data_IF_707469743860
#
_entry.id   IF_707469743860
#
_cell.length_a   1.000
_cell.length_b   1.000
_cell.length_c   1.000
_cell.angle_alpha   90.00
_cell.angle_beta   90.00
_cell.angle_gamma   90.00
#
_symmetry.space_group_name_H-M   'P 1'
#
loop_
_entity.id
_entity.type
_entity.pdbx_description
1 polymer ?
#
# COMPACT_ATOMS: atom_id res chain seq x y z
N UNK A 1 11.91 11.36 -10.74
CA UNK A 1 11.56 12.93 -10.86
C UNK A 1 12.81 13.60 -11.63
N UNK A 2 12.59 14.28 -12.38
CA UNK A 2 13.83 14.84 -13.39
C UNK A 2 14.66 15.71 -12.01
N UNK A 3 14.75 15.91 -10.93
CA UNK A 3 16.09 16.44 -9.85
C UNK A 3 15.66 15.53 -8.84
N UNK A 4 15.06 14.25 -8.70
CA UNK A 4 14.94 13.77 -7.25
C UNK A 4 14.76 14.63 -6.27
N UNK A 5 13.69 15.11 -6.36
CA UNK A 5 13.39 16.05 -5.26
C UNK A 5 13.17 15.99 -3.44
N UNK A 6 12.76 14.73 -3.75
CA UNK A 6 12.30 14.20 -2.31
C UNK A 6 13.36 13.38 -1.96
N UNK A 7 14.55 12.75 -2.73
CA UNK A 7 15.70 12.04 -2.37
C UNK A 7 16.45 13.02 -2.02
N UNK A 8 16.70 14.44 -2.26
CA UNK A 8 17.36 15.34 -1.53
C UNK A 8 16.51 16.18 -0.66
N UNK A 9 15.56 16.53 -0.13
CA UNK A 9 15.18 16.65 0.57
C UNK A 9 14.99 15.60 1.73
N UNK A 10 15.22 14.78 1.68
CA UNK A 10 15.52 13.90 2.94
C UNK A 10 17.22 13.70 3.14
N UNK A 11 17.87 14.10 2.02
CA UNK A 11 19.84 14.43 2.08
C UNK A 11 19.68 15.45 3.08
N UNK A 12 18.82 16.64 2.87
CA UNK A 12 19.68 17.87 3.08
C UNK A 12 18.95 17.98 4.79
N UNK A 13 18.00 17.03 5.28
CA UNK A 13 17.38 16.74 6.39
C UNK A 13 17.88 15.65 7.22
N UNK A 14 19.29 15.49 6.85
CA UNK A 14 19.36 13.76 7.33
C UNK A 14 20.03 14.25 8.80
N UNK A 15 20.65 14.93 9.07
CA UNK A 15 20.96 15.60 10.34
C UNK A 15 19.79 15.86 11.69
N UNK A 16 18.92 16.57 10.81
CA UNK A 16 17.50 16.72 11.62
C UNK A 16 16.66 16.01 12.40
N UNK A 17 15.89 16.60 13.22
CA UNK A 17 15.28 16.23 14.19
C UNK A 17 14.20 15.15 13.63
N UNK A 18 14.15 14.03 13.79
CA UNK A 18 12.98 13.05 12.97
C UNK A 18 11.90 13.13 13.73
N UNK A 19 10.81 13.41 12.30
CA UNK A 19 9.42 12.99 12.70
C UNK A 19 9.19 11.89 12.11
N UNK A 20 8.43 11.36 13.08
CA UNK A 20 8.11 9.30 12.89
C UNK A 20 6.63 9.75 12.17
N UNK A 21 6.70 9.07 10.95
CA UNK A 21 5.53 8.56 10.50
C UNK A 21 4.62 7.71 9.70
N UNK A 22 4.03 6.84 10.49
CA UNK A 22 3.39 5.55 10.01
C UNK A 22 1.66 5.77 9.20
N UNK A 23 1.83 4.60 8.37
CA UNK A 23 1.13 4.85 7.12
C UNK A 23 0.05 3.30 7.19
N UNK A 24 -1.22 3.40 7.30
CA UNK A 24 -1.64 1.77 7.18
C UNK A 24 -1.58 1.89 5.57
N UNK A 25 -1.07 0.82 4.75
CA UNK A 25 -0.59 0.56 2.94
C UNK A 25 -1.81 0.02 3.11
N UNK A 26 -2.46 0.64 1.61
CA UNK A 26 -3.43 0.51 0.64
C UNK A 26 -3.85 -1.31 -0.07
N UNK A 27 -4.87 -2.02 0.36
CA UNK A 27 -4.94 -2.96 0.25
C UNK A 27 -4.50 -3.13 -1.72
N UNK A 28 -4.03 -4.28 -1.92
CA UNK A 28 -4.00 -4.28 -3.43
C UNK A 28 -4.43 -4.46 -4.56
N UNK A 29 -5.81 -4.71 -4.09
CA UNK A 29 -7.17 -4.93 -4.99
C UNK A 29 -8.22 -3.98 -5.12
N UNK A 30 -8.81 -3.90 -6.59
CA UNK A 30 -9.28 -2.76 -6.63
C UNK A 30 -9.00 -2.02 -7.16
N UNK A 31 -9.58 -0.92 -7.72
CA UNK A 31 -8.91 0.87 -8.62
C UNK A 31 -9.54 1.76 -7.17
N UNK A 32 -8.06 3.08 -7.37
CA UNK A 32 -8.21 3.84 -6.26
C UNK A 32 -9.93 4.35 -6.57
N UNK A 33 -10.36 5.51 -5.47
CA UNK A 33 -11.39 6.01 -5.71
C UNK A 33 -11.58 7.33 -4.46
N UNK A 34 -12.44 8.33 -4.74
CA UNK A 34 -12.02 9.96 -4.15
C UNK A 34 -11.80 9.67 -2.36
N UNK A 35 -12.49 8.55 -1.77
CA UNK A 35 -11.93 8.36 -0.30
C UNK A 35 -10.08 7.91 -0.31
N UNK A 36 -9.85 7.67 -1.97
CA UNK A 36 -8.34 7.22 -1.57
C UNK A 36 -7.55 8.21 -1.79
N UNK A 37 -7.93 9.36 -2.05
CA UNK A 37 -7.56 10.47 -2.96
C UNK A 37 -7.45 11.38 -1.85
N UNK A 38 -8.61 11.46 -0.74
CA UNK A 38 -8.53 12.36 0.32
C UNK A 38 -8.00 11.76 1.14
N UNK A 39 -8.09 10.55 1.88
CA UNK A 39 -6.59 9.97 2.63
C UNK A 39 -5.35 10.05 2.40
N UNK A 40 -4.82 9.90 1.08
CA UNK A 40 -4.05 10.08 0.53
C UNK A 40 -2.98 11.48 0.41
N UNK A 41 -3.93 12.50 0.15
CA UNK A 41 -3.98 13.81 0.28
C UNK A 41 -3.79 14.26 1.76
N UNK A 42 -4.37 14.02 2.81
CA UNK A 42 -3.78 14.30 3.89
C UNK A 42 -2.83 13.93 4.84
N UNK A 43 -2.20 12.30 4.10
CA UNK A 43 -1.31 11.62 4.52
C UNK A 43 -0.12 12.62 3.80
N UNK A 44 -0.20 12.58 2.52
CA UNK A 44 1.28 13.82 1.99
C UNK A 44 1.32 14.78 2.64
N UNK A 45 0.38 15.87 3.06
CA UNK A 45 0.22 17.23 3.61
C UNK A 45 1.24 17.30 4.82
N UNK A 46 1.11 16.65 5.37
CA UNK A 46 1.75 16.05 7.23
C UNK A 46 3.10 15.84 6.84
N UNK A 47 3.51 15.30 5.80
CA UNK A 47 4.74 14.84 5.79
C UNK A 47 5.95 16.20 5.31
N UNK A 48 5.35 16.28 4.34
CA UNK A 48 5.34 17.84 3.37
C UNK A 48 5.90 18.88 4.30
N UNK A 49 4.72 19.07 5.39
CA UNK A 49 4.74 19.89 5.92
C UNK A 49 6.35 20.48 6.87
N UNK A 50 6.19 18.74 7.83
CA UNK A 50 7.07 18.77 8.76
C UNK A 50 8.63 18.69 7.86
N UNK A 51 8.55 18.12 6.60
CA UNK A 51 10.04 18.54 6.34
C UNK A 51 10.64 19.78 5.65
N UNK A 52 9.48 20.66 5.19
CA UNK A 52 9.49 22.35 5.26
C UNK A 52 10.09 22.96 6.40
N UNK A 53 9.70 22.60 7.52
CA UNK A 53 9.90 22.72 8.62
C UNK A 53 11.38 22.53 9.47
N UNK A 54 12.55 21.36 8.82
CA UNK A 54 13.03 21.07 8.75
C UNK A 54 13.69 19.74 9.34
N UNK A 55 12.51 19.05 9.57
CA UNK A 55 12.56 17.33 10.41
C UNK A 55 12.84 16.62 9.50
N UNK A 56 13.36 15.45 9.75
CA UNK A 56 13.71 14.32 9.05
C UNK A 56 12.77 13.51 8.90
N UNK A 57 12.02 13.39 7.53
CA UNK A 57 10.78 12.34 7.49
C UNK A 57 11.01 11.32 6.83
N UNK A 58 11.18 10.15 7.07
CA UNK A 58 11.42 9.17 6.16
C UNK A 58 10.04 8.82 5.77
N UNK A 59 9.91 8.01 4.75
CA UNK A 59 8.65 7.31 3.83
C UNK A 59 9.16 6.40 2.81
N UNK A 60 8.43 5.07 3.52
CA UNK A 60 8.49 3.68 3.08
C UNK A 60 7.23 3.57 2.37
N UNK A 61 7.00 3.23 0.92
CA UNK A 61 5.93 2.50 0.52
C UNK A 61 5.58 1.16 0.78
N UNK A 62 4.36 0.97 0.88
CA UNK A 62 3.85 -0.60 0.85
C UNK A 62 2.76 -0.86 0.51
N UNK A 63 2.26 -1.88 0.61
CA UNK A 63 1.29 -2.65 -0.11
C UNK A 63 0.29 -3.68 0.65
N UNK A 64 -1.03 -3.77 1.25
CA UNK A 64 -1.31 -4.95 2.28
C UNK A 64 -1.81 -5.76 1.48
N UNK A 65 -0.74 -6.96 1.42
CA UNK A 65 -1.35 -7.89 0.02
C UNK A 65 -2.21 -9.83 0.92
N UNK A 66 -2.77 -8.96 1.72
CA UNK A 66 -3.09 -10.71 2.91
C UNK A 66 -4.44 -9.93 2.83
N UNK A 67 -5.36 -11.57 3.10
CA UNK A 67 -6.54 -10.85 4.22
C UNK A 67 -7.57 -11.42 3.22
N UNK A 68 -9.05 -11.18 3.86
CA UNK A 68 -10.32 -11.29 3.16
C UNK A 68 -10.37 -10.44 1.55
N UNK A 69 -9.96 -8.89 1.55
CA UNK A 69 -10.39 -8.74 0.58
C UNK A 69 -9.49 -9.06 -0.41
N UNK A 70 -8.19 -9.56 -0.97
CA UNK A 70 -7.49 -10.58 -1.69
C UNK A 70 -8.40 -11.46 -1.97
N UNK A 71 -8.67 -12.56 -0.72
CA UNK A 71 -9.37 -13.76 -0.87
C UNK A 71 -10.72 -13.31 -1.41
N UNK A 72 -11.21 -12.51 -1.28
CA UNK A 72 -13.20 -12.38 -1.43
C UNK A 72 -12.64 -11.57 -3.21
N UNK A 73 -11.90 -11.28 -3.79
CA UNK A 73 -11.59 -11.10 -5.03
C UNK A 73 -11.08 -12.21 -6.04
N UNK A 74 -10.39 -13.13 -5.33
CA UNK A 74 -10.07 -14.67 -6.04
C UNK A 74 -11.96 -15.08 -6.33
N UNK A 75 -11.99 -15.13 -5.07
CA UNK A 75 -13.57 -16.49 -4.53
C UNK A 75 -14.51 -15.70 -5.82
N UNK A 76 -14.72 -14.21 -5.86
CA UNK A 76 -15.71 -13.79 -7.35
C UNK A 76 -14.87 -13.97 -8.44
N UNK A 77 -13.46 -13.43 -8.85
CA UNK A 77 -13.24 -14.05 -10.27
C UNK A 77 -13.23 -15.53 -10.34
N UNK A 78 -12.71 -16.72 -9.49
CA UNK A 78 -13.03 -18.07 -10.03
C UNK A 78 -14.28 -18.57 -9.28
N UNK A 79 -15.28 -17.82 -9.00
CA UNK A 79 -16.86 -18.67 -8.90
C UNK A 79 -16.45 -19.47 -7.58
N UNK A 80 -15.77 -19.08 -6.38
CA UNK A 80 -14.97 -20.18 -5.38
C UNK A 80 -16.68 -19.91 -4.39
N UNK A 81 -17.02 -20.18 -3.45
CA UNK A 81 -17.74 -20.28 -2.34
C UNK A 81 -17.60 -21.26 -1.24
N UNK A 82 -16.86 -20.46 0.01
CA UNK A 82 -16.62 -21.36 1.24
C UNK A 82 -15.35 -22.27 0.72
N UNK A 83 -15.07 -22.71 2.27
CA UNK A 83 -13.64 -23.23 2.00
C UNK A 83 -13.50 -24.61 1.27
N UNK A 84 -14.91 -25.08 1.54
CA UNK A 84 -15.29 -26.55 0.71
C UNK A 84 -14.82 -26.30 -0.83
N UNK A 85 -15.12 -25.09 -1.39
CA UNK A 85 -14.84 -25.25 -2.80
C UNK A 85 -13.08 -24.79 -3.13
N UNK A 86 -12.61 -24.01 -2.09
CA UNK A 86 -11.07 -23.52 -2.23
C UNK A 86 -10.54 -24.99 -2.25
N UNK A 87 -11.04 -25.77 -0.99
CA UNK A 87 -9.96 -26.86 -0.89
C UNK A 87 -10.16 -27.95 -2.79
N UNK A 88 -11.82 -28.27 -2.97
CA UNK A 88 -12.12 -28.76 -4.56
C UNK A 88 -10.25 -28.01 -5.87
N UNK A 89 -10.45 -26.72 -5.55
CA UNK A 89 -9.75 -25.75 -6.23
C UNK A 89 -8.15 -26.10 -6.10
N UNK A 90 -8.02 -26.52 -5.10
CA UNK A 90 -6.61 -27.00 -4.48
C UNK A 90 -5.82 -25.25 -3.60
N UNK A 91 -5.21 -25.60 -2.62
CA UNK A 91 -4.80 -24.71 -1.93
C UNK A 91 -3.83 -23.80 -2.26
N UNK A 92 -2.99 -24.50 -2.91
CA UNK A 92 -1.64 -23.89 -3.71
C UNK A 92 -2.27 -22.98 -4.98
N UNK A 93 -2.35 -23.37 -5.27
CA UNK A 93 -3.69 -22.89 -7.01
C UNK A 93 -4.67 -21.53 -6.45
N UNK A 94 -5.01 -22.16 -4.91
CA UNK A 94 -5.70 -20.68 -4.60
C UNK A 94 -4.69 -19.34 -4.30
N UNK A 95 -3.91 -20.34 -3.60
CA UNK A 95 -2.42 -18.67 -2.98
C UNK A 95 -2.19 -18.30 -4.45
N UNK A 96 -1.61 -18.74 -5.46
CA UNK A 96 -1.13 -18.60 -6.37
C UNK A 96 -1.90 -17.45 -7.35
N UNK A 97 -3.31 -17.81 -7.22
CA UNK A 97 -4.18 -16.69 -7.76
C UNK A 97 -4.08 -15.45 -7.37
N UNK A 98 -4.18 -15.53 -6.00
CA UNK A 98 -4.28 -14.29 -5.04
C UNK A 98 -3.00 -13.81 -5.00
N UNK A 99 -0.97 -14.25 -4.98
CA UNK A 99 -0.58 -13.94 -5.67
C UNK A 99 -0.45 -13.28 -6.76
N UNK A 100 -1.18 -13.60 -7.86
CA UNK A 100 -1.38 -13.05 -9.15
C UNK A 100 -2.35 -11.68 -9.01
N UNK A 101 -3.28 -11.82 -8.12
CA UNK A 101 -3.73 -10.37 -8.11
C UNK A 101 -2.85 -9.12 -7.87
N UNK A 102 -1.99 -9.52 -6.64
CA UNK A 102 -1.20 -8.74 -6.11
C UNK A 102 -0.37 -8.10 -7.15
N UNK A 103 0.38 -9.06 -7.76
CA UNK A 103 1.29 -8.70 -9.26
C UNK A 103 1.01 -7.82 -10.19
N UNK A 104 -0.59 -7.95 -10.45
CA UNK A 104 -1.00 -6.68 -11.31
C UNK A 104 -0.59 -5.55 -10.73
#
# INVERSE_FOLDING_TARGET
TQHQVFKKSLEQRANGQYFTFYDGPPFATGLPHYGHLLAGTIKDVVPRYKTMKGFYVPRRFGWDCHGLPVENEIEKSENLTGAKAIEEFGIANFNEACRSIVLR
#
